data_IF_193637421379
#
_entry.id   IF_193637421379
#
_cell.length_a   1.000
_cell.length_b   1.000
_cell.length_c   1.000
_cell.angle_alpha   90.00
_cell.angle_beta   90.00
_cell.angle_gamma   90.00
#
_symmetry.space_group_name_H-M   'P 1'
#
loop_
_entity.id
_entity.type
_entity.pdbx_description
1 polymer ?
#
# COMPACT_ATOMS: atom_id res chain seq x y z
N UNK A 1 -29.18 -23.57 -61.88
CA UNK A 1 -29.29 -23.99 -60.08
C UNK A 1 -27.60 -24.30 -59.88
N UNK A 2 -27.40 -24.34 -59.54
CA UNK A 2 -27.31 -23.07 -57.75
C UNK A 2 -26.15 -22.53 -57.58
N UNK A 3 -26.05 -21.28 -57.12
CA UNK A 3 -24.93 -20.74 -56.55
C UNK A 3 -24.71 -20.36 -54.72
N UNK A 4 -24.06 -21.49 -54.43
CA UNK A 4 -23.47 -22.06 -53.25
C UNK A 4 -22.39 -20.22 -52.57
N UNK A 5 -23.53 -19.88 -51.30
CA UNK A 5 -22.65 -18.88 -50.92
C UNK A 5 -21.73 -18.90 -49.90
N UNK A 6 -20.31 -18.94 -49.41
CA UNK A 6 -19.58 -19.38 -47.93
C UNK A 6 -18.98 -17.69 -47.29
N UNK A 7 -20.61 -17.42 -46.51
CA UNK A 7 -20.00 -16.67 -45.31
C UNK A 7 -18.93 -16.95 -44.33
N UNK A 8 -18.10 -16.58 -44.75
CA UNK A 8 -16.71 -16.55 -43.72
C UNK A 8 -17.43 -15.74 -42.38
N UNK A 9 -17.67 -16.11 -41.09
CA UNK A 9 -18.60 -16.03 -39.86
C UNK A 9 -16.97 -15.53 -39.11
N UNK A 10 -16.76 -14.42 -39.03
CA UNK A 10 -15.62 -13.96 -38.42
C UNK A 10 -16.10 -13.62 -36.79
N UNK A 11 -15.21 -14.61 -36.00
CA UNK A 11 -15.07 -14.80 -34.58
C UNK A 11 -14.51 -13.80 -34.16
N UNK A 12 -15.28 -12.35 -33.78
CA UNK A 12 -14.59 -11.26 -32.81
C UNK A 12 -14.31 -11.39 -31.12
N UNK A 13 -13.47 -12.22 -30.87
CA UNK A 13 -12.74 -12.59 -29.30
C UNK A 13 -12.87 -11.19 -28.91
N UNK A 14 -14.07 -11.04 -28.29
CA UNK A 14 -14.31 -9.89 -27.08
C UNK A 14 -13.35 -10.00 -25.83
N UNK A 15 -12.35 -9.20 -25.60
CA UNK A 15 -11.00 -9.19 -24.68
C UNK A 15 -12.11 -8.69 -23.48
N UNK A 16 -12.80 -9.10 -22.36
CA UNK A 16 -12.99 -8.66 -21.12
C UNK A 16 -11.90 -8.14 -20.58
N UNK A 17 -11.49 -6.14 -20.81
CA UNK A 17 -10.77 -5.91 -19.45
C UNK A 17 -11.27 -5.99 -18.41
N UNK A 18 -11.20 -6.61 -17.13
CA UNK A 18 -11.59 -6.53 -15.89
C UNK A 18 -11.52 -5.05 -15.34
N UNK A 19 -12.16 -4.51 -14.79
CA UNK A 19 -11.95 -2.98 -14.05
C UNK A 19 -10.91 -3.28 -13.55
N UNK A 20 -9.97 -2.73 -13.22
CA UNK A 20 -8.59 -2.67 -12.29
C UNK A 20 -8.70 -1.95 -11.35
N UNK A 21 -9.42 -2.79 -9.51
CA UNK A 21 -9.47 -2.14 -9.08
C UNK A 21 -8.70 -1.72 -7.77
N UNK A 22 -8.14 -1.50 -8.64
CA UNK A 22 -6.49 -0.59 -8.24
C UNK A 22 -6.57 1.07 -7.61
N UNK A 23 -6.48 1.29 -6.09
CA UNK A 23 -6.47 2.98 -5.88
C UNK A 23 -4.52 2.93 -6.03
N UNK A 24 -4.53 3.87 -5.96
CA UNK A 24 -2.91 4.41 -6.29
C UNK A 24 -2.99 6.05 -5.54
N UNK A 25 -1.87 6.47 -4.16
CA UNK A 25 -2.06 7.34 -3.74
C UNK A 25 -0.86 7.79 -3.51
N UNK A 26 -0.17 8.81 -4.02
CA UNK A 26 1.10 9.44 -4.06
C UNK A 26 1.43 10.52 -2.99
N UNK A 27 1.92 10.48 -2.40
CA UNK A 27 2.09 11.56 -1.25
C UNK A 27 4.05 12.62 -1.77
N UNK A 28 3.82 14.03 -2.13
CA UNK A 28 4.94 14.55 -1.91
C UNK A 28 5.14 14.52 -0.68
N UNK A 29 6.58 14.50 -0.20
CA UNK A 29 7.30 14.67 0.83
C UNK A 29 8.19 16.22 0.63
N UNK A 30 8.89 16.07 -0.25
CA UNK A 30 9.23 17.41 -0.65
C UNK A 30 9.72 16.99 -2.28
N UNK A 31 10.62 18.50 -3.29
CA UNK A 31 10.67 18.22 -4.28
C UNK A 31 11.06 17.13 -5.02
N UNK A 32 11.83 16.23 -4.24
CA UNK A 32 12.26 15.15 -4.96
C UNK A 32 11.86 14.14 -4.43
N UNK A 33 11.37 13.85 -3.37
CA UNK A 33 10.98 13.36 -2.62
C UNK A 33 9.40 12.55 -2.66
N UNK A 34 8.90 10.94 -3.04
CA UNK A 34 7.46 10.86 -3.01
C UNK A 34 7.33 9.45 -2.28
N UNK A 35 5.97 9.53 -1.87
CA UNK A 35 6.29 7.64 -1.42
C UNK A 35 4.32 7.72 -2.41
N UNK A 36 4.42 6.46 -2.53
CA UNK A 36 3.00 6.04 -3.33
C UNK A 36 3.05 4.77 -2.81
N UNK A 37 1.51 4.37 -2.88
CA UNK A 37 0.92 3.43 -1.99
C UNK A 37 -0.06 3.01 -3.07
N UNK A 38 0.04 1.50 -3.57
CA UNK A 38 -0.90 1.30 -4.36
C UNK A 38 -1.85 0.17 -3.46
N UNK A 39 -3.19 0.46 -3.36
CA UNK A 39 -4.37 -0.32 -2.63
C UNK A 39 -4.86 -1.19 -3.46
N UNK A 40 -5.41 -2.68 -3.21
CA UNK A 40 -6.06 -3.45 -4.38
C UNK A 40 -7.30 -4.12 -3.37
N UNK A 41 -8.31 -4.49 -3.65
CA UNK A 41 -9.27 -4.86 -2.88
C UNK A 41 -8.97 -6.68 -2.94
N UNK A 42 -9.32 -7.23 -1.85
CA UNK A 42 -9.11 -8.52 -1.69
C UNK A 42 -10.19 -9.65 -2.58
N UNK A 43 -10.61 -10.28 -3.14
CA UNK A 43 -10.69 -11.14 -3.86
C UNK A 43 -12.52 -11.07 -3.02
N UNK A 44 -13.59 -11.58 -3.38
CA UNK A 44 -14.44 -11.94 -2.81
C UNK A 44 -14.71 -13.14 -2.01
N UNK A 45 -13.79 -14.06 -2.17
CA UNK A 45 -13.75 -15.02 -1.79
C UNK A 45 -13.12 -15.43 -0.08
N UNK A 46 -12.65 -14.03 0.40
CA UNK A 46 -12.03 -13.52 1.55
C UNK A 46 -13.10 -13.51 2.40
N UNK A 47 -14.40 -12.50 1.99
CA UNK A 47 -15.84 -12.07 2.56
C UNK A 47 -16.25 -13.45 3.08
N UNK A 48 -16.81 -15.00 2.74
CA UNK A 48 -17.16 -15.85 2.48
C UNK A 48 -16.75 -17.66 3.44
N UNK A 49 -15.28 -17.39 3.09
CA UNK A 49 -14.17 -17.79 3.70
C UNK A 49 -13.26 -16.93 4.59
N UNK A 50 -13.59 -17.20 5.62
CA UNK A 50 -12.01 -15.87 6.57
C UNK A 50 -10.75 -16.67 6.70
N UNK A 51 -10.44 -17.98 6.66
CA UNK A 51 -9.21 -18.51 6.59
C UNK A 51 -8.63 -18.87 5.16
N UNK A 52 -9.55 -18.47 3.68
CA UNK A 52 -8.98 -18.67 2.66
C UNK A 52 -8.09 -16.88 2.53
N UNK A 53 -8.07 -15.86 3.40
CA UNK A 53 -7.50 -14.70 3.09
C UNK A 53 -5.93 -14.44 3.73
N UNK A 54 -5.75 -15.62 4.41
CA UNK A 54 -4.33 -15.75 5.35
C UNK A 54 -4.12 -16.19 4.24
N UNK A 55 -2.77 -15.47 4.36
CA UNK A 55 -1.66 -15.41 3.67
C UNK A 55 -0.17 -16.75 4.38
N UNK A 56 -0.60 -17.70 4.12
CA UNK A 56 0.40 -18.22 5.11
C UNK A 56 0.00 -18.25 6.86
N UNK A 57 -1.43 -18.52 7.05
CA UNK A 57 -1.42 -18.50 8.40
C UNK A 57 -1.00 -17.20 9.19
N UNK A 58 -0.35 -15.78 8.46
CA UNK A 58 0.27 -14.84 9.28
C UNK A 58 -1.10 -13.97 9.73
N UNK A 59 -0.83 -13.08 11.14
CA UNK A 59 -1.73 -11.98 11.31
C UNK A 59 -1.91 -10.96 10.43
N UNK A 60 -3.23 -10.75 10.16
CA UNK A 60 -3.49 -9.43 9.40
C UNK A 60 -3.55 -8.27 10.37
N UNK A 61 -2.05 -7.52 10.03
CA UNK A 61 -2.47 -5.98 10.66
C UNK A 61 -3.22 -5.13 9.73
N UNK A 62 -4.10 -4.68 10.27
CA UNK A 62 -5.29 -3.66 9.80
C UNK A 62 -6.67 -4.26 9.43
N UNK A 63 -6.85 -5.81 10.37
CA UNK A 63 -7.68 -5.92 9.71
C UNK A 63 -8.02 -7.24 11.16
N UNK A 64 -7.90 -6.72 12.44
CA UNK A 64 -8.21 -7.53 13.77
C UNK A 64 -9.86 -7.66 13.78
N UNK A 65 -10.19 -6.52 13.80
CA UNK A 65 -12.00 -6.79 13.75
C UNK A 65 -12.73 -7.62 12.68
N UNK A 66 -12.39 -7.94 11.93
CA UNK A 66 -13.36 -8.52 10.22
C UNK A 66 -12.62 -8.67 9.44
N UNK A 67 -13.31 -9.48 8.78
CA UNK A 67 -12.48 -9.96 7.19
C UNK A 67 -11.82 -8.58 6.38
N UNK A 68 -10.70 -8.23 6.14
CA UNK A 68 -10.01 -7.49 4.98
C UNK A 68 -10.71 -7.44 3.96
N UNK A 69 -11.14 -5.72 3.78
CA UNK A 69 -11.46 -5.62 2.69
C UNK A 69 -10.74 -5.20 1.26
N UNK A 70 -9.43 -4.32 2.12
CA UNK A 70 -7.98 -4.58 0.94
C UNK A 70 -7.07 -4.13 1.69
N UNK A 71 -6.04 -4.48 0.60
CA UNK A 71 -4.75 -4.66 1.21
C UNK A 71 -3.50 -3.92 0.18
N UNK A 72 -2.48 -3.23 0.85
CA UNK A 72 -1.06 -2.84 0.16
C UNK A 72 -0.73 -3.56 -0.74
N UNK A 73 -1.01 -3.50 -2.44
CA UNK A 73 -0.14 -4.42 -3.32
C UNK A 73 1.22 -3.83 -3.52
N UNK A 74 1.45 -2.71 -3.35
CA UNK A 74 2.58 -1.98 -3.69
C UNK A 74 2.54 -1.14 -2.75
N UNK A 75 4.08 -0.55 -2.28
CA UNK A 75 4.76 0.77 -1.95
C UNK A 75 5.82 1.05 -2.47
N UNK A 76 6.34 2.31 -2.99
CA UNK A 76 7.26 2.99 -3.58
C UNK A 76 7.71 3.93 -2.91
N UNK A 77 9.07 3.88 -2.53
CA UNK A 77 9.49 5.83 -2.28
C UNK A 77 10.71 6.02 -3.69
N UNK A 78 10.39 7.50 -3.99
CA UNK A 78 10.86 7.65 -4.58
C UNK A 78 11.82 8.77 -4.79
N UNK A 79 12.89 8.44 -4.43
CA UNK A 79 14.20 9.70 -4.33
C UNK A 79 14.92 10.07 -5.68
N UNK A 80 15.08 11.24 -6.56
CA UNK A 80 15.58 11.82 -7.47
C UNK A 80 15.11 10.83 -8.50
N UNK A 81 16.22 10.61 -9.05
CA UNK A 81 16.46 9.39 -10.17
C UNK A 81 15.74 8.09 -9.43
N UNK A 82 16.27 7.59 -8.78
CA UNK A 82 15.90 6.07 -7.92
C UNK A 82 14.64 6.23 -7.07
N UNK A 83 14.63 4.80 -7.28
CA UNK A 83 13.10 4.11 -6.99
C UNK A 83 12.94 2.93 -6.35
N UNK A 84 12.65 3.06 -4.79
CA UNK A 84 12.43 1.63 -4.08
C UNK A 84 11.50 1.21 -3.72
N UNK A 85 11.14 -0.43 -4.19
CA UNK A 85 10.17 -1.05 -3.53
C UNK A 85 10.21 -1.58 -1.99
N UNK A 86 9.20 -0.95 -1.40
CA UNK A 86 9.25 -1.34 0.04
C UNK A 86 8.15 -2.31 0.43
N UNK A 87 8.57 -2.94 1.06
CA UNK A 87 7.78 -4.35 2.00
C UNK A 87 6.13 -4.24 2.23
N UNK A 88 5.56 -4.00 1.40
CA UNK A 88 4.05 -3.98 1.58
C UNK A 88 3.11 -5.51 2.38
N UNK A 89 4.09 -6.15 2.43
CA UNK A 89 3.46 -7.59 2.88
C UNK A 89 2.64 -7.62 4.65
N UNK A 90 1.36 -7.91 4.38
CA UNK A 90 0.67 -8.12 6.16
C UNK A 90 0.14 -6.89 6.30
N UNK A 91 -0.27 -5.65 5.03
CA UNK A 91 -1.20 -4.16 5.38
C UNK A 91 -2.14 -4.20 4.96
N UNK A 92 -2.80 -4.54 5.41
CA UNK A 92 -4.79 -4.17 5.25
C UNK A 92 -5.46 -3.32 5.72
N UNK A 93 -6.62 -3.43 4.76
CA UNK A 93 -7.36 -2.01 4.89
C UNK A 93 -6.64 -0.62 5.09
N UNK A 94 -5.77 -0.30 4.39
CA UNK A 94 -5.11 1.20 4.48
C UNK A 94 -5.92 2.08 4.51
N UNK A 95 -6.79 1.82 3.92
CA UNK A 95 -8.01 3.45 4.13
C UNK A 95 -7.73 4.43 2.73
N UNK A 96 -6.42 4.21 2.01
CA UNK A 96 -6.55 5.03 1.18
C UNK A 96 -7.31 6.13 0.66
N UNK A 97 -8.57 5.48 -0.17
CA UNK A 97 -9.44 6.67 -1.06
C UNK A 97 -10.65 7.13 0.29
N UNK A 98 -10.23 6.86 2.07
CA UNK A 98 -11.89 7.35 2.26
C UNK A 98 -11.24 8.18 3.33
N UNK A 99 -9.71 9.11 3.23
CA UNK A 99 -9.25 9.92 4.20
C UNK A 99 -9.67 11.07 3.23
N UNK A 100 -10.37 12.40 3.82
CA UNK A 100 -9.87 13.41 3.92
C UNK A 100 -9.05 13.24 5.19
N UNK A 101 -7.67 13.35 4.34
CA UNK A 101 -6.55 13.25 5.50
C UNK A 101 -6.43 14.57 6.47
N UNK A 102 -6.86 14.06 7.50
CA UNK A 102 -7.00 14.74 9.01
C UNK A 102 -6.05 16.54 8.58
N UNK A 103 -6.27 17.39 8.93
CA UNK A 103 -5.96 18.75 9.25
C UNK A 103 -4.60 18.35 9.74
N UNK A 104 -3.94 17.57 10.45
CA UNK A 104 -2.69 17.13 10.91
C UNK A 104 -1.08 17.76 10.24
N UNK A 105 -0.90 18.82 11.71
CA UNK A 105 0.30 19.90 10.87
C UNK A 105 1.48 18.59 10.51
N UNK A 106 1.56 17.61 10.54
CA UNK A 106 2.37 16.56 10.89
C UNK A 106 2.38 15.67 9.48
N UNK A 107 1.20 15.24 8.76
CA UNK A 107 0.89 14.60 8.16
C UNK A 107 0.73 12.96 9.02
N UNK A 108 0.61 11.87 7.70
CA UNK A 108 0.45 10.64 7.98
C UNK A 108 1.87 9.74 7.56
N UNK A 109 2.36 10.27 6.77
CA UNK A 109 3.85 9.69 6.02
C UNK A 109 4.29 10.68 6.21
N UNK A 110 5.84 10.68 6.54
CA UNK A 110 7.12 11.01 6.58
C UNK A 110 8.19 10.03 5.76
N UNK A 111 8.94 11.10 5.03
CA UNK A 111 10.19 10.19 4.86
C UNK A 111 11.45 11.16 4.62
N UNK A 112 12.54 11.11 4.46
CA UNK A 112 13.93 11.34 4.71
C UNK A 112 14.72 10.51 4.09
N UNK A 113 15.82 11.61 3.16
CA UNK A 113 17.06 10.70 2.88
C UNK A 113 18.10 11.22 3.04
N UNK A 114 18.82 10.94 3.28
CA UNK A 114 20.45 11.35 3.74
C UNK A 114 21.10 11.63 2.37
N UNK A 115 21.05 10.36 1.59
CA UNK A 115 21.53 10.21 0.20
C UNK A 115 20.74 9.53 -1.13
N UNK A 116 21.01 9.38 -1.65
CA UNK A 116 20.10 8.36 -2.57
C UNK A 116 20.15 7.09 -1.72
N UNK A 117 20.90 6.72 -1.37
CA UNK A 117 20.80 5.23 -1.28
C UNK A 117 20.58 4.77 0.39
N UNK A 118 20.25 6.01 1.24
CA UNK A 118 20.23 5.96 2.80
C UNK A 118 19.26 6.96 2.88
N UNK A 119 17.85 6.38 3.55
CA UNK A 119 16.35 6.93 2.93
C UNK A 119 15.89 5.76 4.80
N UNK A 120 14.89 6.76 5.32
CA UNK A 120 13.84 6.51 6.09
C UNK A 120 12.56 6.82 5.84
N UNK A 121 11.47 5.94 5.57
CA UNK A 121 10.41 6.12 5.21
C UNK A 121 9.07 5.36 6.81
N UNK A 122 8.22 6.47 7.44
CA UNK A 122 7.43 6.27 8.20
C UNK A 122 6.04 6.67 7.72
N UNK A 123 5.24 5.66 8.37
CA UNK A 123 3.43 5.78 8.12
C UNK A 123 2.96 5.53 9.05
N UNK A 124 1.72 6.21 9.07
CA UNK A 124 0.04 5.22 9.64
C UNK A 124 -0.68 5.62 9.09
N UNK A 125 -1.51 4.24 9.04
CA UNK A 125 -2.05 3.59 7.89
C UNK A 125 -3.42 2.72 8.89
N UNK A 126 -4.34 2.38 7.79
CA UNK A 126 -5.46 1.80 8.62
C UNK A 126 -6.52 3.18 9.15
N UNK A 127 -7.70 2.67 10.06
CA UNK A 127 -8.90 4.06 10.23
C UNK A 127 -9.44 3.36 11.37
N UNK A 128 -9.96 3.90 12.72
CA UNK A 128 -10.11 3.26 14.02
C UNK A 128 -8.86 2.41 14.57
N UNK A 129 -9.87 1.15 14.92
CA UNK A 129 -9.48 0.16 15.47
C UNK A 129 -8.39 -0.12 15.16
N UNK A 130 -8.34 0.20 13.97
CA UNK A 130 -7.55 -0.86 12.55
C UNK A 130 -6.15 -0.32 12.28
N UNK A 131 -6.14 0.70 13.03
CA UNK A 131 -4.98 1.86 12.66
C UNK A 131 -3.90 0.80 13.22
N UNK A 132 -2.17 1.10 12.13
CA UNK A 132 -1.16 0.92 12.47
C UNK A 132 -0.11 1.86 11.61
N UNK A 133 1.41 0.94 12.50
CA UNK A 133 2.20 2.07 11.95
C UNK A 133 2.99 1.17 11.18
N UNK A 134 4.09 1.52 10.23
CA UNK A 134 5.21 1.04 9.36
C UNK A 134 6.24 1.53 9.41
N UNK A 135 7.42 1.39 9.56
CA UNK A 135 9.08 2.25 9.53
C UNK A 135 9.71 0.95 8.25
N UNK A 136 10.61 1.64 7.31
CA UNK A 136 11.07 1.28 6.27
C UNK A 136 12.52 1.59 6.31
N UNK A 137 14.00 1.79 6.32
CA UNK A 137 15.13 2.13 5.76
C UNK A 137 15.51 1.67 4.12
N UNK A 138 15.94 2.26 3.88
CA UNK A 138 17.31 1.96 2.75
C UNK A 138 18.54 2.06 3.42
N UNK A 139 18.75 1.04 3.27
CA UNK A 139 20.09 1.59 3.55
C UNK A 139 21.32 0.56 2.31
N UNK A 140 22.01 1.44 2.20
CA UNK A 140 23.07 1.06 1.10
C UNK A 140 22.25 0.35 -0.37
N UNK A 141 21.19 1.16 -0.67
CA UNK A 141 20.03 0.99 -1.84
C UNK A 141 19.59 -0.08 -1.32
N UNK A 142 19.50 -0.74 -0.40
CA UNK A 142 18.67 -1.90 -0.08
C UNK A 142 17.26 -1.22 0.86
N UNK A 143 15.84 -2.02 0.40
CA UNK A 143 14.61 -1.66 1.54
C UNK A 143 14.68 -2.55 2.47
N UNK A 144 14.65 -2.26 3.56
CA UNK A 144 14.31 -2.84 4.50
C UNK A 144 13.03 -2.47 5.36
N UNK A 145 12.07 -3.82 5.83
CA UNK A 145 11.19 -2.88 6.80
C UNK A 145 11.48 -3.18 8.35
N UNK A 146 11.37 -2.46 9.03
CA UNK A 146 12.18 -2.40 10.44
C UNK A 146 11.11 -2.26 11.25
N UNK A 147 9.98 -2.04 11.30
CA UNK A 147 8.74 -2.16 11.97
C UNK A 147 7.85 -2.50 11.10
N UNK A 148 6.69 -2.85 11.47
CA UNK A 148 5.15 -3.02 11.15
C UNK A 148 4.41 -3.51 12.74
N UNK A 149 3.59 -2.38 13.27
CA UNK A 149 2.69 -2.59 14.73
C UNK A 149 1.53 -2.37 14.35
N UNK A 150 0.43 -2.80 15.23
CA UNK A 150 -0.96 -2.39 15.78
C UNK A 150 -0.82 -1.78 16.94
N UNK A 151 0.40 -1.47 17.85
CA UNK A 151 0.34 -1.03 19.09
C UNK A 151 0.00 0.37 19.54
N UNK A 152 -1.32 0.34 20.07
CA UNK A 152 -1.59 1.80 20.20
C UNK A 152 -0.33 2.96 20.95
N UNK A 153 0.53 2.34 22.00
CA UNK A 153 1.57 3.27 22.17
C UNK A 153 2.41 3.52 21.13
N UNK A 154 2.54 2.61 19.98
CA UNK A 154 3.56 3.55 19.10
C UNK A 154 3.24 4.01 17.78
N UNK A 155 1.50 3.55 17.85
CA UNK A 155 0.96 4.72 16.78
C UNK A 155 0.80 6.11 17.48
N UNK A 156 0.80 5.90 19.25
CA UNK A 156 0.71 7.54 19.36
C UNK A 156 1.44 8.38 19.17
N UNK A 157 2.88 7.54 19.44
CA UNK A 157 4.21 8.10 19.07
C UNK A 157 4.74 8.40 17.76
N UNK A 158 4.12 7.85 16.78
CA UNK A 158 4.19 8.17 15.47
C UNK A 158 3.70 9.34 15.10
N UNK A 159 2.03 9.18 15.68
CA UNK A 159 1.37 10.27 15.53
C UNK A 159 1.87 11.74 16.50
N UNK A 160 2.56 11.43 17.44
CA UNK A 160 2.96 13.13 18.26
C UNK A 160 4.20 13.37 17.51
N UNK A 161 4.77 12.39 16.94
CA UNK A 161 6.07 12.27 15.84
C UNK A 161 6.88 11.23 15.40
N UNK A 162 5.91 11.84 14.01
CA UNK A 162 6.29 10.89 12.87
C UNK A 162 7.96 10.81 12.28
N UNK A 163 8.71 12.19 12.80
CA UNK A 163 9.58 12.15 11.80
C UNK A 163 11.12 11.07 12.73
N UNK A 164 11.47 10.25 12.49
CA UNK A 164 12.70 9.57 13.02
C UNK A 164 13.95 10.62 14.13
N UNK A 165 14.23 10.57 15.19
CA UNK A 165 15.33 11.07 15.81
C UNK A 165 16.74 11.45 14.62
N UNK A 166 17.06 12.26 14.82
CA UNK A 166 18.21 12.91 13.58
C UNK A 166 19.46 12.83 14.86
N UNK A 167 19.69 11.95 14.69
CA UNK A 167 21.33 11.95 15.91
C UNK A 167 22.58 12.65 15.22
N UNK A 168 22.80 14.07 15.67
CA UNK A 168 23.95 14.50 15.72
C UNK A 168 25.20 14.27 15.80
#
# INVERSE_FOLDING_TARGET
MSRYWLLLGAWASAVFASADDTHTVTVTVSPDLYVSFEERQVPDACHTSPGSCEVNGTPRIGAISAPPDSYLSRISLRYKDRTYLLDSGHMYNPQLAGRAVPARPEGWVHASCMDAENCVVRVVLGDAGDTYVAEWYVLDGKSLRTLLSPSEDLINLFMKDIRPPVYE
#
